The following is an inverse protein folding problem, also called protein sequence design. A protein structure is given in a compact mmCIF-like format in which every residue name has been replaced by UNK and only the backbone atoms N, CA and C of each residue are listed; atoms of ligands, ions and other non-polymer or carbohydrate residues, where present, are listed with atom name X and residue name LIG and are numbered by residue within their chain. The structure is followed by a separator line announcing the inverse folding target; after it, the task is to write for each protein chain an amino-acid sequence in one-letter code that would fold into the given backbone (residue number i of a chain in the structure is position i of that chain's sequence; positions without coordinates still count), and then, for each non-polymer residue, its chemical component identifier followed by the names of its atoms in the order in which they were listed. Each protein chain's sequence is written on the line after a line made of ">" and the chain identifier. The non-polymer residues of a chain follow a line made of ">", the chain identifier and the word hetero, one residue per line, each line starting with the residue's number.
data_IF_998340345890
#
_entry.id   IF_998340345890
#
_cell.length_a   1.000
_cell.length_b   1.000
_cell.length_c   1.000
_cell.angle_alpha   90.00
_cell.angle_beta   90.00
_cell.angle_gamma   90.00
#
_symmetry.space_group_name_H-M   'P 1'
#
loop_
_entity.id
_entity.type
_entity.pdbx_description
1 polymer ?
#
# COMPACT_ATOMS: atom_id res chain seq x y z
N UNK A 1 15.16 16.70 5.87
CA UNK A 1 14.19 15.55 6.34
C UNK A 1 13.82 14.17 5.78
N UNK A 2 12.95 13.46 6.02
CA UNK A 2 12.78 12.18 5.55
C UNK A 2 11.72 12.20 4.68
N UNK A 3 11.54 11.99 3.51
CA UNK A 3 10.68 12.25 2.26
C UNK A 3 9.69 11.21 2.73
N UNK A 4 8.68 11.62 3.26
CA UNK A 4 7.54 11.29 3.46
C UNK A 4 6.67 10.98 1.86
N UNK A 5 6.86 9.57 1.85
CA UNK A 5 6.23 8.98 0.74
C UNK A 5 4.58 9.32 0.81
N UNK A 6 3.92 10.00 0.11
CA UNK A 6 2.53 10.61 0.64
C UNK A 6 1.63 9.32 -0.17
N UNK A 7 1.18 9.21 0.65
CA UNK A 7 -0.54 8.29 0.34
C UNK A 7 -1.07 8.22 -0.96
N UNK A 8 -0.76 7.43 -2.21
CA UNK A 8 -0.77 7.26 -3.62
C UNK A 8 -2.22 5.89 -3.73
N UNK A 9 -3.31 5.89 -3.80
CA UNK A 9 -4.41 4.73 -3.73
C UNK A 9 -3.69 3.94 -4.97
N UNK A 10 -3.76 4.61 -6.34
CA UNK A 10 -3.05 4.05 -7.81
C UNK A 10 -2.44 3.51 -7.38
N UNK A 11 -0.90 3.82 -6.61
CA UNK A 11 0.22 3.25 -6.41
C UNK A 11 0.01 2.18 -5.98
N UNK A 12 -0.43 2.33 -4.46
CA UNK A 12 -0.85 0.90 -3.54
C UNK A 12 -1.79 -0.12 -4.11
N UNK A 13 -2.51 -0.12 -5.06
CA UNK A 13 -3.79 -0.55 -6.14
C UNK A 13 -2.66 -1.39 -6.71
N UNK A 14 -1.67 -0.71 -7.36
CA UNK A 14 -0.83 -1.20 -8.81
C UNK A 14 0.10 -2.24 -8.12
N UNK A 15 0.52 -1.65 -7.00
CA UNK A 15 1.44 -2.85 -5.70
C UNK A 15 1.27 -3.85 -5.43
N UNK A 16 -0.10 -3.83 -5.06
CA UNK A 16 -0.93 -5.05 -4.88
C UNK A 16 -0.62 -5.60 -5.66
N UNK A 17 -1.50 -5.78 -7.06
CA UNK A 17 -1.24 -6.18 -8.51
C UNK A 17 0.03 -7.08 -8.53
N UNK A 18 1.14 -5.90 -8.81
CA UNK A 18 2.42 -6.51 -8.98
C UNK A 18 2.99 -7.60 -7.87
N UNK A 19 2.63 -7.47 -6.65
CA UNK A 19 2.33 -8.53 -5.71
C UNK A 19 1.89 -9.80 -6.29
N UNK A 20 0.74 -9.73 -6.63
CA UNK A 20 0.24 -11.18 -7.07
C UNK A 20 0.81 -11.73 -8.30
N UNK A 21 1.03 -11.20 -9.36
CA UNK A 21 1.79 -11.33 -10.29
C UNK A 21 3.06 -12.07 -10.04
N UNK A 22 3.69 -11.21 -9.50
CA UNK A 22 5.28 -11.49 -8.28
C UNK A 22 4.89 -13.22 -7.56
N UNK A 23 3.89 -13.65 -7.01
CA UNK A 23 3.44 -14.93 -6.14
C UNK A 23 3.24 -15.71 -7.34
N UNK A 24 2.50 -15.35 -7.88
CA UNK A 24 2.11 -16.51 -9.41
C UNK A 24 3.30 -16.93 -10.15
N UNK A 25 4.09 -15.71 -10.73
CA UNK A 25 5.53 -16.23 -11.22
C UNK A 25 6.42 -17.37 -10.23
N UNK A 26 6.85 -16.63 -8.91
CA UNK A 26 7.55 -17.48 -8.23
C UNK A 26 7.13 -19.00 -7.80
N UNK A 27 5.41 -19.44 -8.19
CA UNK A 27 5.03 -20.67 -7.74
C UNK A 27 5.00 -21.50 -9.36
N UNK A 28 4.77 -20.56 -10.29
CA UNK A 28 5.26 -21.41 -11.58
C UNK A 28 6.47 -21.64 -11.93
N UNK A 29 7.28 -21.10 -11.33
CA UNK A 29 9.20 -21.38 -10.99
C UNK A 29 9.34 -22.63 -10.03
N UNK A 30 8.14 -22.91 -9.08
CA UNK A 30 8.66 -23.63 -7.82
C UNK A 30 9.05 -23.46 -7.12
N UNK A 31 9.27 -21.91 -6.76
CA UNK A 31 10.43 -21.49 -5.79
C UNK A 31 9.78 -21.22 -4.67
N UNK A 32 9.05 -21.83 -4.18
CA UNK A 32 8.29 -22.12 -2.87
C UNK A 32 8.96 -21.98 -1.53
N UNK A 33 10.13 -21.24 -1.60
CA UNK A 33 10.75 -20.82 -0.54
C UNK A 33 9.97 -20.24 0.64
N UNK A 34 9.78 -20.72 2.05
CA UNK A 34 8.84 -19.89 2.75
C UNK A 34 9.63 -18.37 3.19
N UNK A 35 10.71 -18.14 2.79
CA UNK A 35 11.22 -16.88 3.04
C UNK A 35 10.53 -15.61 2.20
N UNK A 36 10.63 -16.47 0.62
CA UNK A 36 9.63 -15.22 -0.78
C UNK A 36 8.63 -14.92 0.21
N UNK A 37 7.70 -16.20 0.34
CA UNK A 37 6.17 -16.21 0.66
C UNK A 37 6.37 -14.69 2.34
N UNK A 38 7.40 -15.38 2.92
CA UNK A 38 6.95 -14.36 4.35
C UNK A 38 7.64 -12.47 3.74
N UNK A 39 8.55 -12.68 2.98
CA UNK A 39 8.17 -11.38 2.34
C UNK A 39 7.19 -10.48 1.16
N UNK A 40 6.60 -11.41 0.68
CA UNK A 40 5.00 -11.21 -0.03
C UNK A 40 4.09 -10.39 1.03
N UNK A 41 3.83 -11.60 2.17
CA UNK A 41 3.51 -11.03 2.99
C UNK A 41 3.82 -9.75 3.78
N UNK A 42 5.34 -9.55 3.85
CA UNK A 42 5.09 -8.39 4.75
C UNK A 42 5.17 -7.30 4.06
N UNK A 43 5.29 -7.59 2.46
CA UNK A 43 5.26 -6.24 1.27
C UNK A 43 3.60 -5.79 1.27
N UNK A 44 2.61 -6.72 1.64
CA UNK A 44 1.33 -6.67 1.58
C UNK A 44 0.75 -5.96 2.67
N UNK A 45 0.99 -6.02 4.15
CA UNK A 45 1.07 -5.66 5.06
C UNK A 45 1.73 -3.59 4.93
N UNK A 46 2.72 -3.85 4.40
CA UNK A 46 3.04 -2.45 4.30
C UNK A 46 2.15 -1.66 3.56
N UNK A 47 1.77 -1.69 2.31
CA UNK A 47 0.81 -1.20 1.73
C UNK A 47 -0.31 -1.12 2.47
N UNK A 48 -0.87 -1.88 2.61
CA UNK A 48 -1.99 -1.94 3.55
C UNK A 48 -2.01 -1.11 5.06
N UNK A 49 -0.75 -0.67 5.67
CA UNK A 49 -0.31 0.45 6.61
C UNK A 49 -0.68 1.66 6.51
N UNK A 50 0.19 1.28 4.74
CA UNK A 50 0.02 2.81 4.29
C UNK A 50 -0.92 4.19 3.50
N UNK A 51 -2.12 2.88 3.12
CA UNK A 51 -3.58 3.01 3.41
C UNK A 51 -4.17 3.14 4.38
N UNK A 52 -4.69 2.25 5.40
CA UNK A 52 -4.54 2.91 6.60
C UNK A 52 -4.32 4.51 7.34
N UNK A 53 -3.28 4.67 7.36
CA UNK A 53 -2.22 6.04 7.21
C UNK A 53 -2.85 7.08 6.42
N UNK A 54 -3.13 7.34 5.45
CA UNK A 54 -3.60 7.86 4.49
C UNK A 54 -5.44 8.12 4.12
N UNK A 55 -6.12 6.74 4.91
CA UNK A 55 -7.16 7.12 5.08
C UNK A 55 -7.25 7.86 6.52
N UNK A 56 -6.96 7.99 7.57
CA UNK A 56 -6.64 8.08 8.92
C UNK A 56 -6.34 9.81 8.68
N UNK A 57 -5.49 10.21 7.86
CA UNK A 57 -5.00 12.01 7.64
C UNK A 57 -6.37 12.28 6.98
N UNK A 58 -6.69 11.76 5.75
CA UNK A 58 -7.93 12.01 4.93
C UNK A 58 -9.13 12.43 6.07
N UNK A 59 -9.54 11.54 6.86
CA UNK A 59 -10.27 11.79 7.81
C UNK A 59 -10.13 12.97 8.87
N UNK A 60 -9.16 13.22 8.83
CA UNK A 60 -8.76 14.55 9.80
C UNK A 60 -8.57 16.09 9.27
N UNK A 61 -9.01 16.18 7.87
CA UNK A 61 -9.60 17.08 7.73
C UNK A 61 -10.23 18.03 7.83
N UNK A 62 -10.65 19.10 8.38
CA UNK A 62 -11.99 19.46 8.92
C UNK A 62 -12.50 20.28 7.37
N UNK A 63 -14.15 19.91 6.71
CA UNK A 63 -14.42 20.67 6.02
C UNK A 63 -14.25 22.21 5.77
N UNK A 64 -13.91 22.84 4.59
CA UNK A 64 -13.58 24.65 4.69
C UNK A 64 -15.51 25.10 5.13
N UNK A 65 -14.87 25.96 5.96
CA UNK A 65 -15.84 26.35 6.52
C UNK A 65 -16.26 28.15 5.87
N UNK A 66 -17.60 27.72 4.97
CA UNK A 66 -18.36 28.26 3.89
C UNK A 66 -18.31 29.54 4.59
N UNK A 67 -17.17 30.83 4.21
CA UNK A 67 -17.29 32.67 4.93
C UNK A 67 -18.40 33.24 4.09
N UNK A 68 -19.05 33.14 3.87
CA UNK A 68 -19.82 34.46 3.13
C UNK A 68 -19.58 35.45 3.84
N UNK A 69 -19.09 36.51 2.31
CA UNK A 69 -18.85 38.13 2.60
C UNK A 69 -19.60 38.83 2.13
#
# INVERSE_FOLDING_TARGET
>A
MPATIAYDPNLSQKSREYLIQLEDYLNDMNQKSPDVREVLLYLNKLITIHASIGQAYANKVPAPENTPV
#
